data_IF_961890842971
#
_entry.id   IF_961890842971
#
_cell.length_a   1.000
_cell.length_b   1.000
_cell.length_c   1.000
_cell.angle_alpha   90.00
_cell.angle_beta   90.00
_cell.angle_gamma   90.00
#
_symmetry.space_group_name_H-M   'P 1'
#
loop_
_entity.id
_entity.type
_entity.pdbx_description
1 polymer ?
#
# COMPACT_ATOMS: atom_id res chain seq x y z
N UNK A 1 -12.84 13.84 42.47
CA UNK A 1 -13.28 13.31 41.08
C UNK A 1 -12.58 13.80 40.08
N UNK A 2 -12.38 12.88 38.49
CA UNK A 2 -11.87 13.39 37.72
C UNK A 2 -12.64 13.36 36.33
N UNK A 3 -12.52 14.34 35.43
CA UNK A 3 -13.54 14.92 34.25
C UNK A 3 -12.31 14.65 32.97
N UNK A 4 -12.79 13.43 31.86
CA UNK A 4 -12.20 13.61 31.09
C UNK A 4 -12.70 14.07 30.37
N UNK A 5 -11.50 15.25 29.15
CA UNK A 5 -12.58 15.63 27.91
C UNK A 5 -11.71 14.62 26.26
N UNK A 6 -12.61 14.38 25.70
CA UNK A 6 -11.97 14.10 24.47
C UNK A 6 -12.82 14.51 23.04
N UNK A 7 -11.49 14.77 22.44
CA UNK A 7 -11.69 15.09 21.56
C UNK A 7 -11.05 14.44 20.28
N UNK A 8 -11.80 14.06 19.19
CA UNK A 8 -12.08 12.91 18.00
C UNK A 8 -11.67 13.58 16.41
N UNK A 9 -10.80 13.49 15.87
CA UNK A 9 -10.40 14.44 14.71
C UNK A 9 -9.59 13.29 13.96
N UNK A 10 -10.76 13.08 12.91
CA UNK A 10 -10.25 12.25 11.48
C UNK A 10 -8.65 12.39 11.15
N UNK A 11 -7.97 11.73 10.91
CA UNK A 11 -6.58 12.01 10.51
C UNK A 11 -6.27 11.27 8.71
N UNK A 12 -7.04 10.31 8.55
CA UNK A 12 -7.21 8.92 7.60
C UNK A 12 -8.23 8.67 7.02
N UNK A 13 -8.61 8.45 6.09
CA UNK A 13 -10.04 7.77 5.00
C UNK A 13 -9.47 7.28 4.19
N UNK A 14 -10.37 5.98 4.09
CA UNK A 14 -10.33 4.78 3.51
C UNK A 14 -10.31 5.52 1.74
N UNK A 15 -8.78 4.83 1.45
CA UNK A 15 -8.58 5.14 -0.06
C UNK A 15 -9.36 4.58 -0.88
N UNK A 16 -10.21 3.82 -0.69
CA UNK A 16 -10.81 2.88 -1.71
C UNK A 16 -11.75 3.47 -2.48
N UNK A 17 -12.52 4.21 -2.37
CA UNK A 17 -13.50 4.97 -3.20
C UNK A 17 -12.71 5.47 -4.19
N UNK A 18 -11.13 6.11 -3.37
CA UNK A 18 -10.68 6.97 -4.94
C UNK A 18 -9.94 6.05 -5.57
N UNK A 19 -9.65 5.03 -5.04
CA UNK A 19 -8.91 4.28 -5.86
C UNK A 19 -10.06 3.12 -6.76
N UNK A 20 -11.28 3.39 -6.34
CA UNK A 20 -12.12 2.02 -7.52
C UNK A 20 -12.36 2.72 -9.02
N UNK A 21 -11.78 4.20 -9.02
CA UNK A 21 -12.34 4.68 -10.61
C UNK A 21 -11.26 4.57 -11.54
N UNK A 22 -9.77 4.58 -10.83
CA UNK A 22 -8.55 3.77 -10.90
C UNK A 22 -8.26 2.62 -11.05
N UNK A 23 -9.43 1.70 -11.61
CA UNK A 23 -8.89 0.29 -10.86
C UNK A 23 -7.59 -0.57 -11.38
N UNK A 24 -7.41 0.09 -12.77
CA UNK A 24 -6.04 -0.17 -14.00
C UNK A 24 -5.05 -0.01 -12.82
N UNK A 25 -4.36 0.48 -11.26
CA UNK A 25 -3.64 0.68 -11.26
C UNK A 25 -3.36 -0.78 -10.38
N UNK A 26 -4.55 -1.18 -9.73
CA UNK A 26 -4.74 -2.20 -8.87
C UNK A 26 -4.29 -3.82 -10.26
N UNK A 27 -4.80 -3.79 -10.86
CA UNK A 27 -4.91 -4.89 -12.00
C UNK A 27 -3.28 -4.59 -12.61
N UNK A 28 -2.99 -3.56 -12.64
CA UNK A 28 -1.76 -3.38 -13.62
C UNK A 28 -0.35 -4.19 -11.91
N UNK A 29 -0.48 -3.82 -10.93
CA UNK A 29 0.43 -3.99 -9.95
C UNK A 29 0.31 -5.18 -9.76
N UNK A 30 -0.99 -6.23 -9.54
CA UNK A 30 -1.49 -7.47 -9.43
C UNK A 30 -0.65 -8.24 -10.60
N UNK A 31 -0.94 -7.86 -11.84
CA UNK A 31 -0.22 -8.58 -12.98
C UNK A 31 1.50 -8.23 -13.14
N UNK A 32 2.33 -6.99 -11.94
CA UNK A 32 3.52 -7.11 -12.25
C UNK A 32 4.06 -8.25 -11.10
N UNK A 33 3.00 -8.20 -9.64
CA UNK A 33 3.46 -9.26 -8.99
C UNK A 33 3.42 -10.72 -9.44
N UNK A 34 2.19 -11.01 -10.14
CA UNK A 34 2.42 -12.52 -10.91
C UNK A 34 3.26 -12.90 -11.93
N UNK A 35 3.71 -11.63 -12.42
CA UNK A 35 4.90 -11.89 -13.17
C UNK A 35 6.17 -11.71 -12.43
N UNK A 36 6.25 -11.55 -11.31
CA UNK A 36 7.59 -12.21 -10.62
C UNK A 36 7.34 -13.15 -9.62
N UNK A 37 6.54 -14.12 -9.70
CA UNK A 37 6.23 -15.31 -8.92
C UNK A 37 5.31 -15.01 -8.06
N UNK A 38 4.90 -13.82 -7.56
CA UNK A 38 4.21 -13.87 -6.38
C UNK A 38 2.78 -13.70 -7.07
N UNK A 39 2.00 -14.33 -5.76
CA UNK A 39 0.50 -14.13 -5.59
C UNK A 39 -0.22 -12.93 -5.57
N UNK A 40 -0.90 -12.14 -5.67
CA UNK A 40 -0.96 -10.88 -4.82
C UNK A 40 -2.39 -11.19 -4.08
N UNK A 41 -2.26 -10.31 -3.44
CA UNK A 41 -3.68 -10.21 -2.47
C UNK A 41 -3.95 -8.72 -2.09
N UNK A 42 -4.76 -8.53 -2.47
CA UNK A 42 -5.73 -7.25 -2.18
C UNK A 42 -6.02 -7.48 -0.12
N UNK A 43 -5.70 -6.28 0.65
CA UNK A 43 -5.87 -6.79 2.15
C UNK A 43 -5.64 -5.34 3.08
N UNK A 44 -7.34 -5.03 3.57
CA UNK A 44 -6.79 -3.50 4.09
C UNK A 44 -5.55 -3.93 5.13
N UNK A 45 -5.41 -2.37 5.44
CA UNK A 45 -4.18 -2.25 6.73
C UNK A 45 -5.15 -1.51 7.32
N UNK A 46 -4.06 -1.88 8.58
CA UNK A 46 -4.31 -0.91 9.76
C UNK A 46 -3.75 0.19 10.02
N UNK A 47 -4.45 1.28 10.03
CA UNK A 47 -3.77 2.93 10.40
C UNK A 47 -3.94 3.60 9.04
N UNK A 48 -3.23 4.66 8.89
CA UNK A 48 -3.42 5.55 7.74
C UNK A 48 -1.53 5.14 6.99
N UNK A 49 -2.16 5.74 5.48
CA UNK A 49 -0.80 6.01 4.65
C UNK A 49 -0.45 7.09 3.61
N UNK A 50 0.76 7.60 3.48
CA UNK A 50 0.79 8.46 2.88
C UNK A 50 -0.18 8.12 1.46
N UNK A 51 -0.05 7.18 1.20
CA UNK A 51 -0.87 6.97 -0.19
C UNK A 51 -2.65 7.21 0.28
N UNK A 52 -2.85 6.89 1.23
CA UNK A 52 -4.32 7.71 1.70
C UNK A 52 -4.35 9.04 1.23
N UNK A 53 -4.04 9.73 2.07
CA UNK A 53 -4.00 11.17 1.89
C UNK A 53 -3.43 11.44 0.31
N UNK A 54 -2.35 11.07 -0.25
CA UNK A 54 -2.40 11.31 -1.41
C UNK A 54 -3.65 10.94 -2.54
N UNK A 55 -4.29 10.09 -2.24
CA UNK A 55 -5.77 9.74 -3.06
C UNK A 55 -6.84 10.64 -2.81
N UNK A 56 -6.77 10.65 -1.36
CA UNK A 56 -7.61 12.36 -0.94
C UNK A 56 -7.50 13.48 -1.38
N UNK A 57 -6.04 13.58 -1.62
CA UNK A 57 -6.05 14.73 -2.68
C UNK A 57 -5.70 14.79 -4.11
N UNK A 58 -6.24 14.25 -4.50
CA UNK A 58 -6.43 13.52 -6.13
C UNK A 58 -5.34 12.90 -7.10
N UNK A 59 -4.27 12.38 -6.08
CA UNK A 59 -3.47 11.72 -6.79
C UNK A 59 -3.93 10.35 -6.24
N UNK A 60 -4.49 9.71 -7.20
CA UNK A 60 -4.76 7.95 -6.52
C UNK A 60 -3.27 7.11 -6.27
N UNK A 61 -3.06 6.32 -5.15
CA UNK A 61 -2.28 6.23 -4.97
C UNK A 61 -2.22 4.85 -3.88
N UNK A 62 -2.51 3.72 -4.18
CA UNK A 62 -2.83 2.64 -3.65
C UNK A 62 -1.20 2.31 -3.14
N UNK A 63 -1.04 1.45 -1.90
CA UNK A 63 0.04 1.05 -1.35
C UNK A 63 0.54 -0.28 -2.06
N UNK A 64 2.34 -0.48 -2.23
CA UNK A 64 2.19 -1.95 -2.69
C UNK A 64 2.78 -2.87 -1.34
N UNK A 65 2.92 -4.09 -1.24
CA UNK A 65 3.64 -4.67 -0.04
C UNK A 65 5.35 -4.41 -0.35
N UNK A 66 5.97 -4.34 0.82
CA UNK A 66 7.36 -4.56 0.44
C UNK A 66 7.76 -5.76 1.30
N UNK A 67 6.85 -7.15 1.32
CA UNK A 67 7.09 -8.51 1.87
C UNK A 67 8.00 -8.66 3.17
N UNK A 68 7.91 -7.20 3.92
CA UNK A 68 8.29 -7.58 5.47
C UNK A 68 7.58 -8.05 6.48
N UNK A 69 8.13 -7.98 7.70
CA UNK A 69 7.27 -8.32 9.06
C UNK A 69 7.36 -7.53 9.93
N UNK A 70 6.27 -7.87 11.15
CA UNK A 70 6.22 -7.05 12.38
C UNK A 70 6.87 -5.33 12.23
N UNK A 71 5.47 -4.90 11.11
CA UNK A 71 6.21 -3.57 11.43
C UNK A 71 6.25 -2.54 12.25
N UNK A 72 6.63 -1.44 12.55
CA UNK A 72 6.54 -0.52 13.83
C UNK A 72 7.26 -1.36 15.00
N UNK A 73 7.83 -2.61 14.98
CA UNK A 73 8.03 -3.39 16.20
C UNK A 73 9.98 -3.01 15.95
N UNK A 74 10.20 -3.17 17.48
CA UNK A 74 11.57 -3.45 17.25
C UNK A 74 12.51 -4.76 16.91
N UNK A 75 11.42 -5.72 16.19
CA UNK A 75 11.48 -7.22 15.57
C UNK A 75 11.41 -6.68 14.23
N UNK A 76 10.99 -6.02 13.38
CA UNK A 76 10.79 -5.44 12.25
C UNK A 76 12.16 -6.07 11.33
N UNK A 77 11.96 -6.79 10.49
CA UNK A 77 12.29 -7.21 9.28
C UNK A 77 12.14 -7.82 7.83
N UNK A 78 12.92 -8.34 7.19
CA UNK A 78 12.61 -7.93 5.73
C UNK A 78 13.43 -9.56 5.13
N UNK A 79 13.22 -10.82 4.86
CA UNK A 79 14.08 -11.51 3.61
C UNK A 79 14.73 -10.45 2.93
N UNK A 80 15.93 -11.10 2.39
CA UNK A 80 16.93 -10.74 1.63
C UNK A 80 15.95 -10.83 0.35
N UNK A 81 15.72 -11.67 0.38
CA UNK A 81 14.85 -12.64 -1.20
C UNK A 81 13.99 -11.42 -1.37
N UNK A 82 13.66 -11.26 -0.37
CA UNK A 82 11.76 -9.88 -0.54
C UNK A 82 12.13 -8.81 -1.35
N UNK A 83 13.22 -8.24 -0.93
CA UNK A 83 14.19 -7.36 -1.81
C UNK A 83 14.02 -7.46 -3.06
N UNK A 84 14.70 -8.37 -3.43
CA UNK A 84 15.26 -8.52 -5.00
C UNK A 84 13.85 -8.84 -5.75
N UNK A 85 12.92 -9.36 -5.28
CA UNK A 85 11.71 -10.01 -5.53
C UNK A 85 10.75 -8.24 -5.86
N UNK A 86 10.84 -7.49 -4.81
CA UNK A 86 9.93 -6.40 -4.70
C UNK A 86 10.87 -5.37 -5.48
N UNK A 87 11.62 -5.29 -6.08
CA UNK A 87 13.13 -4.56 -6.83
C UNK A 87 12.14 -4.73 -7.83
N UNK A 88 12.14 -6.44 -8.61
CA UNK A 88 11.33 -6.53 -10.01
C UNK A 88 9.43 -6.41 -10.13
N UNK A 89 9.41 -5.91 -9.08
CA UNK A 89 7.65 -5.96 -9.42
C UNK A 89 7.92 -4.50 -9.44
N UNK A 90 8.42 -3.90 -8.54
CA UNK A 90 8.51 -1.95 -8.96
C UNK A 90 9.17 -1.91 -10.46
N UNK A 91 10.16 -2.32 -11.40
CA UNK A 91 10.94 -2.32 -12.15
C UNK A 91 9.50 -2.92 -13.42
N UNK A 92 9.02 -3.92 -13.40
CA UNK A 92 7.64 -4.32 -14.01
C UNK A 92 6.67 -3.94 -14.18
N UNK A 93 6.16 -3.04 -12.78
CA UNK A 93 4.91 -2.25 -12.81
C UNK A 93 5.29 -0.97 -13.33
N UNK A 94 6.14 -0.36 -12.83
CA UNK A 94 6.73 0.82 -13.63
C UNK A 94 6.96 0.87 -15.18
N UNK A 95 7.44 -0.41 -16.04
CA UNK A 95 7.49 -0.95 -17.52
C UNK A 95 5.91 -0.52 -17.53
N UNK A 96 5.06 -1.00 -17.35
CA UNK A 96 3.79 -1.60 -17.88
C UNK A 96 3.22 0.03 -17.65
N UNK A 97 3.48 1.04 -17.48
CA UNK A 97 2.87 2.45 -17.87
C UNK A 97 3.59 2.99 -19.14
N UNK A 98 4.64 2.61 -19.36
CA UNK A 98 5.56 3.11 -20.92
C UNK A 98 4.75 2.33 -22.01
N UNK A 99 4.13 1.48 -21.91
CA UNK A 99 3.10 1.01 -23.29
C UNK A 99 1.97 1.51 -23.73
#
# INVERSE_FOLDING_TARGET
DGTAEVDITDSYYNMKEKILPHFHLIERAENAFRANGVAPMCVPIRGGTDGANLSWAGLPCPNLSTGGYNYHGVREWIPSASLDVMTNVVVTLTASFAE
#
